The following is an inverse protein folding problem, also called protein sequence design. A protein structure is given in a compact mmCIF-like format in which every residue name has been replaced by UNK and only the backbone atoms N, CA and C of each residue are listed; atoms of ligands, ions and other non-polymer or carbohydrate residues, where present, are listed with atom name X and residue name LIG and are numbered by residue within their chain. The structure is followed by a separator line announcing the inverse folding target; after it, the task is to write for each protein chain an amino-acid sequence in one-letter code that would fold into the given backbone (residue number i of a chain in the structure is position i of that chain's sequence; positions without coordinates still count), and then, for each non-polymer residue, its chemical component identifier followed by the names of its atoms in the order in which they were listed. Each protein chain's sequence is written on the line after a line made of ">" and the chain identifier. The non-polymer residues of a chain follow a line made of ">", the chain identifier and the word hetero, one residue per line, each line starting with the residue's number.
data_IF_510186310548
#
_entry.id   IF_510186310548
#
_cell.length_a   1.000
_cell.length_b   1.000
_cell.length_c   1.000
_cell.angle_alpha   90.00
_cell.angle_beta   90.00
_cell.angle_gamma   90.00
#
_symmetry.space_group_name_H-M   'P 1'
#
loop_
_entity.id
_entity.type
_entity.pdbx_description
1 polymer ?
#
# COMPACT_ATOMS: atom_id res chain seq x y z
N UNK A 1 -35.83 38.08 -8.30
CA UNK A 1 -36.52 36.82 -8.44
C UNK A 1 -35.59 36.17 -8.36
N UNK A 2 -36.07 34.63 -7.78
CA UNK A 2 -34.97 33.58 -7.10
C UNK A 2 -35.25 32.53 -8.59
N UNK A 3 -34.33 32.38 -9.66
CA UNK A 3 -34.89 30.88 -10.15
C UNK A 3 -35.13 29.74 -9.65
N UNK A 4 -36.58 28.87 -10.46
CA UNK A 4 -36.51 27.66 -9.84
C UNK A 4 -35.76 26.95 -9.47
N UNK A 5 -35.63 26.04 -7.96
CA UNK A 5 -34.21 25.23 -8.21
C UNK A 5 -35.01 24.11 -8.98
N UNK A 6 -33.75 23.68 -9.74
CA UNK A 6 -33.92 22.44 -10.80
C UNK A 6 -33.57 21.42 -9.99
N UNK A 7 -35.10 20.63 -9.71
CA UNK A 7 -34.72 19.05 -8.56
C UNK A 7 -34.16 18.07 -10.01
N UNK A 8 -34.40 18.35 -10.86
CA UNK A 8 -33.75 17.66 -11.42
C UNK A 8 -32.90 17.19 -12.00
N UNK A 9 -31.98 18.42 -11.67
CA UNK A 9 -30.70 18.79 -12.58
C UNK A 9 -29.80 17.90 -10.89
N UNK A 10 -30.57 18.44 -9.69
CA UNK A 10 -30.01 18.41 -8.28
C UNK A 10 -29.84 16.83 -8.42
N UNK A 11 -30.92 15.58 -8.63
CA UNK A 11 -31.11 14.73 -8.59
C UNK A 11 -29.97 14.08 -9.19
N UNK A 12 -29.77 14.20 -10.67
CA UNK A 12 -28.77 13.82 -11.60
C UNK A 12 -27.30 14.04 -10.84
N UNK A 13 -27.06 15.11 -10.61
CA UNK A 13 -26.00 15.58 -9.90
C UNK A 13 -25.20 14.97 -8.85
N UNK A 14 -26.42 14.41 -7.63
CA UNK A 14 -26.10 13.09 -6.90
C UNK A 14 -26.09 11.82 -7.22
N UNK A 15 -27.22 11.03 -8.02
CA UNK A 15 -27.00 10.26 -8.95
C UNK A 15 -25.33 10.13 -9.83
N UNK A 16 -25.04 10.73 -10.10
CA UNK A 16 -23.57 11.10 -10.64
C UNK A 16 -21.92 10.73 -9.52
N UNK A 17 -22.64 11.60 -8.88
CA UNK A 17 -21.52 11.57 -7.48
C UNK A 17 -21.77 10.19 -6.76
N UNK A 18 -22.68 9.30 -6.76
CA UNK A 18 -22.72 8.25 -6.17
C UNK A 18 -22.29 7.06 -6.87
N UNK A 19 -22.23 7.15 -8.22
CA UNK A 19 -21.51 6.39 -9.49
C UNK A 19 -20.06 6.68 -9.05
N UNK A 20 -19.37 8.03 -8.85
CA UNK A 20 -17.90 8.21 -8.81
C UNK A 20 -17.85 7.32 -7.84
N UNK A 21 -18.13 7.84 -6.81
CA UNK A 21 -17.76 7.40 -5.37
C UNK A 21 -17.93 5.70 -5.63
N UNK A 22 -18.87 4.86 -6.09
CA UNK A 22 -18.83 3.73 -6.28
C UNK A 22 -17.32 3.06 -7.28
N UNK A 23 -17.52 4.01 -8.64
CA UNK A 23 -16.18 3.20 -8.99
C UNK A 23 -15.11 3.49 -8.08
N UNK A 24 -14.85 5.06 -7.61
CA UNK A 24 -13.44 5.05 -6.44
C UNK A 24 -12.76 3.64 -5.67
N UNK A 25 -14.37 3.94 -4.65
CA UNK A 25 -14.46 2.27 -3.87
C UNK A 25 -13.70 1.00 -4.20
N UNK A 26 -14.70 0.96 -5.75
CA UNK A 26 -14.58 -0.39 -6.40
C UNK A 26 -12.42 -0.41 -6.90
N UNK A 27 -12.14 0.75 -7.28
CA UNK A 27 -10.60 0.51 -7.73
C UNK A 27 -9.88 0.47 -6.56
N UNK A 28 -9.95 1.12 -5.23
CA UNK A 28 -9.29 1.32 -3.92
C UNK A 28 -9.26 -0.26 -3.83
N UNK A 29 -10.36 -1.11 -3.50
CA UNK A 29 -10.35 -2.61 -3.20
C UNK A 29 -10.07 -2.98 -4.58
N UNK A 30 -9.64 -3.09 -5.57
CA UNK A 30 -8.78 -3.61 -6.75
C UNK A 30 -7.58 -3.55 -6.55
N UNK A 31 -7.33 -2.14 -5.87
CA UNK A 31 -5.48 -2.04 -6.05
C UNK A 31 -5.28 -2.71 -4.66
N UNK A 32 -5.93 -2.45 -3.22
CA UNK A 32 -5.81 -3.68 -2.12
C UNK A 32 -5.20 -4.70 -2.44
N UNK A 33 -6.11 -5.76 -3.18
CA UNK A 33 -6.10 -6.66 -3.32
C UNK A 33 -4.65 -7.36 -4.05
N UNK A 34 -4.39 -6.55 -4.96
CA UNK A 34 -3.19 -6.70 -5.80
C UNK A 34 -1.99 -5.99 -5.02
N UNK A 35 -1.80 -5.14 -3.66
CA UNK A 35 -1.02 -4.87 -2.97
C UNK A 35 -0.63 -5.41 -2.15
N UNK A 36 -1.40 -6.45 -1.62
CA UNK A 36 -1.37 -7.35 -0.90
C UNK A 36 -1.51 -8.85 -1.27
N UNK A 37 -1.06 -9.30 -3.00
CA UNK A 37 -0.61 -10.04 -3.33
C UNK A 37 -2.07 -11.06 -3.60
N UNK A 38 -2.96 -10.71 -3.07
CA UNK A 38 -4.27 -11.52 -3.14
C UNK A 38 -4.71 -12.08 -4.67
N UNK A 39 -4.64 -11.12 -5.11
CA UNK A 39 -4.61 -11.68 -6.92
C UNK A 39 -3.99 -12.93 -7.23
N UNK A 40 -3.04 -13.71 -6.22
CA UNK A 40 -3.03 -14.64 -7.09
C UNK A 40 -3.48 -16.08 -6.04
N UNK A 41 -4.80 -15.58 -5.59
CA UNK A 41 -5.47 -16.44 -4.64
C UNK A 41 -6.54 -16.95 -5.85
N UNK A 42 -7.04 -17.98 -5.82
CA UNK A 42 -8.71 -18.15 -6.93
C UNK A 42 -9.58 -17.71 -5.91
N UNK A 43 -10.87 -17.31 -7.03
CA UNK A 43 -11.97 -16.06 -6.71
C UNK A 43 -12.84 -16.83 -5.48
N UNK A 44 -13.01 -18.43 -5.46
CA UNK A 44 -13.14 -19.18 -4.17
C UNK A 44 -12.40 -18.89 -2.97
N UNK A 45 -11.32 -19.15 -3.12
CA UNK A 45 -10.28 -18.70 -2.05
C UNK A 45 -10.52 -17.84 -1.23
N UNK A 46 -10.77 -16.71 -2.29
CA UNK A 46 -10.42 -15.52 -1.80
C UNK A 46 -11.91 -15.03 -0.93
N UNK A 47 -12.84 -15.52 -1.68
CA UNK A 47 -14.50 -15.30 -1.30
C UNK A 47 -14.73 -15.72 0.10
N UNK A 48 -14.26 -17.37 0.29
CA UNK A 48 -14.05 -18.18 1.08
C UNK A 48 -13.46 -17.48 2.82
N UNK A 49 -12.28 -16.63 2.45
CA UNK A 49 -11.33 -15.49 3.18
C UNK A 49 -11.98 -14.91 3.87
N UNK A 50 -12.85 -14.11 2.52
CA UNK A 50 -13.52 -13.04 3.66
C UNK A 50 -15.09 -12.75 3.97
N UNK A 51 -15.47 -14.02 3.92
CA UNK A 51 -16.36 -14.26 4.24
C UNK A 51 -16.15 -14.75 6.13
N UNK A 52 -15.02 -15.81 6.08
CA UNK A 52 -14.53 -15.99 7.22
C UNK A 52 -14.66 -14.95 8.04
N UNK A 53 -13.44 -13.98 7.37
CA UNK A 53 -13.18 -12.77 8.16
C UNK A 53 -14.05 -11.68 8.40
N UNK A 54 -15.61 -11.75 7.71
CA UNK A 54 -16.78 -11.26 8.27
C UNK A 54 -17.45 -11.58 9.25
N UNK A 55 -17.58 -13.01 9.70
CA UNK A 55 -17.93 -13.58 10.59
C UNK A 55 -17.17 -13.49 11.89
N UNK A 56 -15.93 -13.00 11.46
CA UNK A 56 -14.91 -12.57 12.68
C UNK A 56 -15.59 -12.14 13.37
N UNK A 57 -15.68 -12.39 14.93
CA UNK A 57 -15.52 -11.91 16.37
C UNK A 57 -14.66 -10.38 16.39
N UNK A 58 -15.17 -9.66 17.22
CA UNK A 58 -14.62 -8.31 17.79
C UNK A 58 -13.16 -8.30 18.02
N UNK A 59 -12.80 -8.99 18.93
CA UNK A 59 -11.20 -9.32 19.64
C UNK A 59 -10.64 -9.26 18.33
N UNK A 60 -10.71 -11.04 17.54
CA UNK A 60 -10.51 -11.33 16.11
C UNK A 60 -10.02 -10.08 15.72
N UNK A 61 -10.84 -9.59 14.81
CA UNK A 61 -11.11 -8.31 13.97
C UNK A 61 -9.92 -7.23 14.50
N UNK A 62 -10.14 -7.29 15.66
CA UNK A 62 -8.88 -6.01 16.53
C UNK A 62 -7.16 -6.59 15.91
N UNK A 63 -7.12 -7.54 16.00
CA UNK A 63 -5.91 -8.11 15.60
C UNK A 63 -5.75 -7.98 14.48
N UNK A 64 -6.19 -8.07 13.28
CA UNK A 64 -6.25 -7.82 12.01
C UNK A 64 -6.03 -6.38 11.91
N UNK A 65 -7.11 -5.54 12.55
CA UNK A 65 -6.65 -4.46 12.39
C UNK A 65 -5.72 -4.20 12.78
N UNK A 66 -5.01 -4.33 13.47
CA UNK A 66 -3.58 -3.99 13.87
C UNK A 66 -2.34 -4.39 12.89
N UNK A 67 -2.64 -5.72 11.99
CA UNK A 67 -1.86 -6.01 11.39
C UNK A 67 -1.68 -5.58 9.99
N UNK A 68 -3.40 -4.98 9.84
CA UNK A 68 -3.34 -4.41 8.26
C UNK A 68 -3.10 -2.98 8.67
N UNK A 69 -3.23 -2.04 9.68
CA UNK A 69 -2.02 -0.92 9.51
C UNK A 69 -1.04 -0.81 10.01
N UNK A 70 0.06 -2.01 10.09
CA UNK A 70 1.16 -2.53 10.26
C UNK A 70 2.11 -2.53 8.29
N UNK A 71 0.98 -3.00 8.16
CA UNK A 71 1.00 -3.29 6.39
C UNK A 71 1.33 -2.02 5.81
N UNK A 72 0.46 -1.64 6.18
CA UNK A 72 0.13 0.19 5.15
C UNK A 72 1.14 1.11 5.80
N UNK A 73 1.68 1.13 6.80
CA UNK A 73 2.96 1.80 7.58
C UNK A 73 3.97 1.40 7.01
N UNK A 74 4.22 0.46 6.81
CA UNK A 74 5.37 -0.47 5.95
C UNK A 74 5.85 0.26 4.79
N UNK A 75 4.57 0.26 3.64
CA UNK A 75 4.27 1.08 2.62
C UNK A 75 4.75 2.43 2.42
N UNK A 76 3.94 3.00 3.46
CA UNK A 76 4.78 4.69 3.46
C UNK A 76 6.02 4.86 3.68
N UNK A 77 6.62 4.29 4.79
CA UNK A 77 8.38 3.93 4.96
C UNK A 77 8.99 3.56 4.03
N UNK A 78 8.39 2.48 3.21
CA UNK A 78 9.14 2.46 1.70
C UNK A 78 9.30 3.27 0.56
N UNK A 79 7.88 3.88 0.67
CA UNK A 79 7.96 4.85 -0.21
C UNK A 79 8.53 6.68 0.28
N UNK A 80 8.47 6.59 1.30
CA UNK A 80 9.75 7.36 1.96
C UNK A 80 11.26 7.11 1.80
N UNK A 81 11.44 6.11 2.11
CA UNK A 81 13.22 5.65 1.33
C UNK A 81 13.17 5.74 0.20
N UNK A 82 12.22 5.94 -1.03
CA UNK A 82 12.88 6.09 -2.70
C UNK A 82 12.52 7.26 -2.63
N UNK A 83 12.23 8.12 -1.90
CA UNK A 83 12.37 9.30 -2.16
C UNK A 83 13.43 10.23 -1.45
N UNK A 84 13.98 9.02 -1.20
CA UNK A 84 15.36 9.85 -0.22
C UNK A 84 16.79 9.69 -0.40
N UNK A 85 16.63 8.35 -1.51
CA UNK A 85 18.17 8.48 -1.66
C UNK A 85 18.19 9.02 -3.30
N UNK A 86 18.70 10.37 -2.89
CA UNK A 86 19.24 11.01 -3.89
C UNK A 86 20.76 10.01 -4.16
N UNK A 87 21.22 10.11 -5.53
CA UNK A 87 22.78 9.00 -5.90
C UNK A 87 23.65 10.13 -5.74
N UNK A 88 23.72 11.21 -5.61
CA UNK A 88 24.55 12.46 -5.46
C UNK A 88 26.11 12.20 -4.90
N UNK A 89 26.93 11.35 -5.36
CA UNK A 89 28.08 11.78 -4.63
C UNK A 89 28.90 10.40 -4.58
N UNK A 90 29.60 10.24 -5.97
CA UNK A 90 30.93 9.33 -6.45
C UNK A 90 32.09 10.64 -6.04
N UNK A 91 32.21 10.57 -4.72
CA UNK A 91 33.60 11.13 -4.33
C UNK A 91 34.51 9.99 -4.79
N UNK A 92 35.43 9.86 -5.65
CA UNK A 92 36.39 9.27 -6.30
C UNK A 92 37.51 9.71 -5.27
N UNK A 93 37.64 9.20 -3.82
CA UNK A 93 38.84 9.38 -3.13
C UNK A 93 39.57 8.73 -3.37
N UNK A 94 40.70 8.48 -4.29
CA UNK A 94 41.94 7.80 -4.91
C UNK A 94 42.51 7.88 -3.73
N UNK A 95 43.17 6.69 -3.28
CA UNK A 95 44.65 6.78 -3.17
C UNK A 95 44.67 6.41 -1.48
N UNK A 96 44.88 4.92 -0.91
CA UNK A 96 45.58 5.04 0.42
C UNK A 96 45.26 3.37 1.08
N UNK A 97 45.87 2.44 0.39
CA UNK A 97 46.35 1.63 1.10
C UNK A 97 45.33 0.69 1.49
N UNK A 98 45.21 -0.54 1.35
CA UNK A 98 44.80 -2.23 1.81
C UNK A 98 45.28 -3.33 0.61
N UNK A 99 45.47 -4.39 0.97
CA UNK A 99 46.48 -4.69 1.81
C UNK A 99 47.36 -5.92 1.21
N UNK A 100 48.09 -7.17 1.87
CA UNK A 100 48.50 -8.14 1.40
C UNK A 100 49.20 -9.16 2.23
N UNK A 101 48.60 -9.59 2.89
CA UNK A 101 48.72 -10.87 4.10
C UNK A 101 50.15 -12.04 3.78
N UNK A 102 50.44 -12.15 4.74
CA UNK A 102 51.61 -13.28 4.76
C UNK A 102 52.99 -12.59 5.43
N UNK A 103 53.46 -13.93 6.17
CA UNK A 103 54.21 -15.33 6.24
C UNK A 103 54.44 -15.56 7.63
N UNK A 104 53.96 -17.12 7.44
CA UNK A 104 54.04 -17.60 8.88
C UNK A 104 55.87 -17.52 9.26
N UNK A 105 55.94 -17.83 10.55
CA UNK A 105 56.95 -18.54 11.08
C UNK A 105 58.27 -17.94 11.56
N UNK A 106 59.06 -18.45 13.29
CA UNK A 106 59.78 -18.41 13.83
C UNK A 106 59.76 -17.55 14.84
N UNK A 107 60.16 -18.32 16.09
CA UNK A 107 60.88 -19.06 16.60
C UNK A 107 60.67 -19.03 18.00
#
# INVERSE_FOLDING_TARGET
>A
MRKPRDYDADLKALADKARQLKTRKQCQLGELVMATGADALGVEELAGALLNAAAADSPTREVWRKRGAAFFQRERHDAGRRTGREPGGTAAGERGAEPAPGEAGAA
#
